data_IF_777693840154
#
_entry.id   IF_777693840154
#
_cell.length_a   1.000
_cell.length_b   1.000
_cell.length_c   1.000
_cell.angle_alpha   90.00
_cell.angle_beta   90.00
_cell.angle_gamma   90.00
#
_symmetry.space_group_name_H-M   'P 1'
#
loop_
_entity.id
_entity.type
_entity.pdbx_description
1 polymer ?
#
# COMPACT_ATOMS: atom_id res chain seq x y z
N UNK A 1 15.86 17.06 -18.09
CA UNK A 1 15.05 17.89 -17.26
C UNK A 1 14.24 16.66 -15.77
N UNK A 2 14.77 17.57 -14.66
CA UNK A 2 13.70 17.22 -13.52
C UNK A 2 12.79 18.25 -13.43
N UNK A 3 11.43 17.19 -13.82
CA UNK A 3 10.00 18.36 -13.30
C UNK A 3 10.13 18.33 -11.47
N UNK A 4 10.30 19.75 -11.71
CA UNK A 4 9.69 20.70 -10.51
C UNK A 4 9.12 19.58 -9.49
N UNK A 5 9.14 19.34 -8.94
CA UNK A 5 8.33 18.48 -7.67
C UNK A 5 7.04 19.78 -7.77
N UNK A 6 5.83 19.57 -7.58
CA UNK A 6 5.00 20.54 -7.51
C UNK A 6 4.64 20.19 -5.51
N UNK A 7 5.03 21.54 -5.22
CA UNK A 7 5.04 22.10 -3.89
C UNK A 7 3.70 21.36 -3.26
N UNK A 8 3.69 20.98 -1.80
CA UNK A 8 2.77 20.00 -1.09
C UNK A 8 1.56 20.98 -1.39
N UNK A 9 0.30 20.53 -1.79
CA UNK A 9 -0.81 21.63 -1.33
C UNK A 9 -2.24 21.02 -1.10
N UNK A 10 -2.79 22.33 -0.45
CA UNK A 10 -4.42 21.30 0.06
C UNK A 10 -5.61 21.51 -1.18
N UNK A 11 -6.12 20.93 -1.17
CA UNK A 11 -7.63 20.96 -2.37
C UNK A 11 -8.76 20.76 -1.20
N UNK A 12 -9.50 21.55 -1.69
CA UNK A 12 -11.20 21.15 -1.30
C UNK A 12 -11.47 19.65 -2.15
N UNK A 13 -12.13 18.35 -1.27
CA UNK A 13 -12.37 17.48 -1.68
C UNK A 13 -13.74 17.51 -2.14
N UNK A 14 -14.61 17.94 -2.72
CA UNK A 14 -16.35 17.80 -2.28
C UNK A 14 -16.62 18.81 -1.20
N UNK A 15 -17.97 18.13 -0.49
CA UNK A 15 -18.71 18.87 0.30
C UNK A 15 -17.75 18.73 1.93
N UNK A 16 -17.38 17.68 2.10
CA UNK A 16 -17.18 17.03 3.38
C UNK A 16 -15.76 16.43 3.24
N UNK A 17 -14.79 16.80 2.32
CA UNK A 17 -13.45 16.53 2.77
C UNK A 17 -12.39 17.76 1.76
N UNK A 18 -10.92 17.30 2.37
CA UNK A 18 -9.97 18.07 1.49
C UNK A 18 -8.49 16.97 1.45
N UNK A 19 -7.95 17.35 0.44
CA UNK A 19 -6.87 16.69 0.10
C UNK A 19 -5.25 17.31 -0.25
N UNK A 20 -4.97 16.65 0.61
CA UNK A 20 -3.55 17.42 1.09
C UNK A 20 -2.33 16.62 -0.09
N UNK A 21 -1.66 16.88 -1.21
CA UNK A 21 -1.11 16.39 -1.99
C UNK A 21 0.14 16.69 -1.93
N UNK A 22 1.38 16.11 -1.72
CA UNK A 22 3.04 16.05 -1.68
C UNK A 22 3.56 16.09 -2.81
N UNK A 23 3.30 15.28 -3.81
CA UNK A 23 3.86 15.28 -4.97
C UNK A 23 3.01 15.01 -6.00
N UNK A 24 2.97 15.35 -7.45
CA UNK A 24 2.20 14.87 -8.47
C UNK A 24 2.60 13.36 -8.86
N UNK A 25 3.99 12.93 -9.16
CA UNK A 25 4.04 11.66 -9.26
C UNK A 25 4.66 11.00 -7.68
N UNK A 26 4.44 10.06 -8.00
CA UNK A 26 5.21 9.19 -6.80
C UNK A 26 6.69 8.94 -6.56
N UNK A 27 6.56 9.38 -4.85
CA UNK A 27 8.43 8.74 -4.32
C UNK A 27 8.11 8.60 -2.95
N UNK A 28 9.06 7.74 -2.37
CA UNK A 28 8.97 7.24 -1.29
C UNK A 28 8.87 8.16 -0.36
N UNK A 29 9.43 9.58 -0.62
CA UNK A 29 9.72 11.01 0.46
C UNK A 29 8.26 11.08 0.13
N UNK A 30 7.10 11.83 -0.68
CA UNK A 30 6.11 11.32 -0.95
C UNK A 30 4.96 10.67 -0.11
N UNK A 31 5.34 9.60 0.02
CA UNK A 31 4.60 8.77 0.58
C UNK A 31 4.71 8.76 1.75
N UNK A 32 6.06 8.95 2.29
CA UNK A 32 6.49 9.25 3.91
C UNK A 32 6.01 10.69 4.23
N UNK A 33 5.72 11.50 3.63
CA UNK A 33 4.94 12.86 3.40
C UNK A 33 3.67 12.61 4.19
N UNK A 34 3.02 11.55 3.18
CA UNK A 34 1.51 11.78 3.22
C UNK A 34 1.05 11.01 4.79
N UNK A 35 1.96 9.41 5.10
CA UNK A 35 2.31 8.55 6.19
C UNK A 35 1.78 9.60 7.17
N UNK A 36 3.12 10.36 7.27
CA UNK A 36 3.30 11.40 8.74
C UNK A 36 2.07 12.83 8.81
N UNK A 37 1.88 12.92 7.65
CA UNK A 37 0.46 14.18 7.76
C UNK A 37 -0.62 13.41 8.40
N UNK A 38 -0.80 12.39 7.81
CA UNK A 38 -2.25 11.58 8.01
C UNK A 38 -2.26 11.37 9.58
N UNK A 39 -0.91 10.68 10.08
CA UNK A 39 -0.97 10.78 11.71
C UNK A 39 -1.13 11.92 12.60
N UNK A 40 -0.54 12.80 12.11
CA UNK A 40 -0.85 14.58 12.74
C UNK A 40 -2.17 14.65 12.43
N UNK A 41 -2.44 15.06 11.04
CA UNK A 41 -4.01 15.88 10.77
C UNK A 41 -5.21 14.68 11.53
N UNK A 42 -5.18 13.74 11.63
CA UNK A 42 -5.74 12.55 13.15
C UNK A 42 -6.17 13.52 13.86
N UNK A 43 -5.14 14.09 14.78
CA UNK A 43 -4.99 14.91 15.80
C UNK A 43 -6.32 16.11 15.89
N UNK A 44 -6.37 16.56 14.99
CA UNK A 44 -7.08 17.44 14.83
C UNK A 44 -8.60 17.61 14.76
N UNK A 45 -8.85 18.94 15.34
CA UNK A 45 -10.50 18.57 16.00
C UNK A 45 -11.14 18.98 14.54
N UNK A 46 -12.19 18.32 14.06
CA UNK A 46 -13.03 18.03 12.97
C UNK A 46 -12.14 16.92 12.01
N UNK A 47 -11.68 16.25 12.24
CA UNK A 47 -11.05 15.77 10.95
C UNK A 47 -12.11 14.09 11.63
N UNK A 48 -12.51 13.37 10.78
CA UNK A 48 -13.43 12.15 11.13
C UNK A 48 -12.71 11.06 10.36
N UNK A 49 -12.16 10.97 9.30
CA UNK A 49 -11.13 10.28 8.53
C UNK A 49 -10.03 10.34 8.03
N UNK A 50 -9.15 10.00 8.15
CA UNK A 50 -8.27 10.19 7.48
C UNK A 50 -7.13 9.33 6.94
N UNK A 51 -7.08 9.39 5.69
CA UNK A 51 -6.43 8.21 4.75
C UNK A 51 -5.52 8.20 4.13
N UNK A 52 -4.53 8.30 4.36
CA UNK A 52 -2.90 8.58 3.29
C UNK A 52 -3.61 7.18 2.74
N UNK A 53 -2.72 8.08 1.24
CA UNK A 53 -2.77 7.24 -0.45
C UNK A 53 -1.50 7.35 -0.57
N UNK A 54 -0.91 6.92 -2.01
CA UNK A 54 0.63 6.84 -2.40
C UNK A 54 1.57 8.23 -2.13
N UNK A 55 1.01 9.40 -2.52
CA UNK A 55 1.16 10.63 -2.18
C UNK A 55 0.41 11.79 -1.74
N UNK A 56 -0.85 11.38 -1.20
CA UNK A 56 -1.84 12.48 -0.52
C UNK A 56 -2.26 11.92 0.39
N UNK A 57 -2.86 12.73 1.09
CA UNK A 57 -3.92 12.07 2.26
C UNK A 57 -5.36 12.79 2.42
N UNK A 58 -6.40 11.98 1.98
CA UNK A 58 -7.67 12.36 2.22
C UNK A 58 -7.84 12.89 3.76
N UNK A 59 -8.59 14.07 4.29
CA UNK A 59 -8.68 14.19 5.71
C UNK A 59 -10.42 14.68 5.08
N UNK A 60 -11.49 13.69 5.61
CA UNK A 60 -12.99 14.01 5.84
C UNK A 60 -13.42 14.49 7.13
N UNK A 61 -14.87 14.92 6.92
CA UNK A 61 -15.63 15.79 8.55
C UNK A 61 -16.74 15.82 8.24
N UNK A 62 -17.40 15.61 9.28
CA UNK A 62 -19.39 15.95 8.90
C UNK A 62 -19.43 17.70 8.95
N UNK A 63 -20.02 17.63 7.33
CA UNK A 63 -20.44 18.51 6.38
C UNK A 63 -22.23 19.06 7.40
N UNK A 64 -22.73 18.27 7.80
CA UNK A 64 -23.99 18.54 8.15
C UNK A 64 -24.17 18.99 9.65
N UNK A 65 -25.13 19.95 9.72
CA UNK A 65 -25.71 20.48 10.92
C UNK A 65 -24.97 21.68 11.37
N UNK A 66 -25.52 22.51 12.30
CA UNK A 66 -25.05 24.14 12.60
C UNK A 66 -23.75 24.17 13.10
N UNK A 67 -23.46 25.11 11.84
CA UNK A 67 -21.93 25.23 11.84
C UNK A 67 -20.88 25.07 11.68
N UNK A 68 -21.27 24.20 10.21
CA UNK A 68 -20.72 23.33 9.18
C UNK A 68 -19.84 24.05 8.25
N UNK A 69 -20.28 25.21 8.00
CA UNK A 69 -19.49 26.15 7.22
C UNK A 69 -18.32 26.81 8.17
N UNK A 70 -18.18 26.94 9.47
CA UNK A 70 -16.84 27.26 10.30
C UNK A 70 -16.22 25.84 10.74
N UNK A 71 -17.10 25.14 11.28
CA UNK A 71 -16.05 23.46 11.36
C UNK A 71 -15.29 23.07 9.74
N UNK A 72 -15.91 23.60 9.04
CA UNK A 72 -14.81 23.36 7.38
C UNK A 72 -13.77 24.06 7.57
N UNK A 73 -14.23 26.05 7.67
CA UNK A 73 -12.89 26.87 7.40
C UNK A 73 -12.15 26.66 8.93
N UNK A 74 -12.19 26.22 9.51
CA UNK A 74 -11.82 25.71 10.39
C UNK A 74 -10.47 24.60 10.62
N UNK A 75 -11.23 23.30 10.19
CA UNK A 75 -10.37 22.29 9.43
C UNK A 75 -9.80 22.70 7.90
N UNK A 76 -10.19 23.41 7.38
CA UNK A 76 -8.88 24.01 6.64
C UNK A 76 -8.03 25.04 6.95
N UNK A 77 -8.17 25.28 7.58
CA UNK A 77 -7.22 26.56 8.27
C UNK A 77 -6.13 25.74 9.31
N UNK A 78 -6.69 24.60 9.73
CA UNK A 78 -5.79 23.66 10.88
C UNK A 78 -4.69 22.53 10.14
N UNK A 79 -5.63 22.52 8.51
CA UNK A 79 -4.83 21.43 8.01
C UNK A 79 -3.68 22.72 6.83
N UNK A 80 -3.92 23.42 6.57
CA UNK A 80 -3.20 24.49 6.13
C UNK A 80 -1.83 24.45 6.79
N UNK A 81 -2.06 25.07 8.04
CA UNK A 81 -1.27 25.80 8.95
C UNK A 81 -0.30 24.39 9.13
N UNK A 82 -0.70 23.21 9.00
CA UNK A 82 -0.06 21.75 9.17
C UNK A 82 0.47 21.39 8.14
N UNK A 83 0.39 21.80 6.85
CA UNK A 83 0.67 21.63 5.74
C UNK A 83 2.17 22.43 5.22
N UNK A 84 1.96 23.96 6.11
CA UNK A 84 3.38 24.79 5.96
C UNK A 84 4.10 24.57 7.42
N UNK A 85 3.75 23.69 8.22
CA UNK A 85 4.42 23.45 9.41
C UNK A 85 5.72 23.16 9.57
N UNK A 86 6.05 22.65 8.31
CA UNK A 86 7.55 21.95 7.87
C UNK A 86 7.55 21.73 7.03
N UNK A 87 8.86 21.00 6.39
CA UNK A 87 9.07 20.45 5.07
C UNK A 87 8.72 18.57 5.05
N UNK A 88 7.87 18.61 4.58
CA UNK A 88 7.11 17.05 4.81
C UNK A 88 7.85 16.28 4.02
N UNK A 89 8.54 16.76 2.46
CA UNK A 89 9.60 15.55 1.59
C UNK A 89 10.68 15.47 2.21
N UNK A 90 11.29 16.67 2.81
CA UNK A 90 12.61 16.30 4.31
C UNK A 90 12.99 15.74 5.39
N UNK A 91 11.29 14.89 5.29
CA UNK A 91 11.43 14.02 6.84
C UNK A 91 12.76 12.83 6.22
N UNK A 92 13.01 12.29 7.48
CA UNK A 92 14.14 11.25 7.45
C UNK A 92 13.43 10.23 7.30
N UNK A 93 14.26 8.90 6.94
CA UNK A 93 13.69 7.60 6.48
C UNK A 93 13.74 6.93 8.01
N UNK A 94 12.58 6.53 8.61
CA UNK A 94 12.01 5.69 9.30
C UNK A 94 12.45 4.30 9.97
N UNK A 95 12.91 3.49 10.38
CA UNK A 95 13.32 2.24 10.47
C UNK A 95 11.41 1.92 10.50
N UNK A 96 11.65 0.24 10.17
CA UNK A 96 9.80 0.15 10.48
C UNK A 96 9.63 -0.79 12.24
N UNK A 97 8.35 -0.29 12.16
CA UNK A 97 8.45 -0.75 13.64
C UNK A 97 7.76 -1.81 13.75
N UNK A 98 7.36 -2.52 12.50
CA UNK A 98 6.62 -3.61 12.34
C UNK A 98 6.96 -4.59 11.43
N UNK A 99 7.28 -5.88 11.49
CA UNK A 99 7.49 -6.60 10.13
C UNK A 99 6.47 -7.84 10.14
N UNK A 100 5.92 -7.89 8.66
CA UNK A 100 5.68 -9.26 8.52
C UNK A 100 6.19 -10.21 7.37
N UNK A 101 6.32 -11.43 7.92
CA UNK A 101 7.31 -12.23 6.50
C UNK A 101 5.83 -13.21 6.48
N UNK A 102 5.49 -12.86 4.97
CA UNK A 102 4.25 -13.47 4.43
C UNK A 102 4.84 -14.93 3.55
N UNK A 103 4.36 -16.22 4.29
CA UNK A 103 4.47 -17.24 3.32
C UNK A 103 4.16 -17.25 1.75
N UNK A 104 4.95 -17.38 0.55
CA UNK A 104 4.67 -17.37 -0.90
C UNK A 104 4.74 -18.58 -1.27
N UNK A 105 4.22 -18.97 -2.07
CA UNK A 105 4.41 -20.04 -3.43
C UNK A 105 4.43 -19.16 -5.00
N UNK A 106 5.44 -19.42 -5.43
CA UNK A 106 6.06 -19.40 -6.67
C UNK A 106 5.86 -20.33 -7.87
N UNK A 107 5.07 -21.47 -7.75
CA UNK A 107 4.84 -22.58 -8.26
C UNK A 107 3.78 -22.65 -9.10
N UNK A 108 3.90 -22.72 -10.27
CA UNK A 108 2.93 -23.33 -11.45
C UNK A 108 1.37 -22.54 -11.67
N UNK A 109 0.32 -22.66 -10.96
CA UNK A 109 -0.78 -21.93 -11.21
C UNK A 109 -0.56 -21.22 -10.00
N UNK A 110 -0.15 -21.04 -9.08
CA UNK A 110 0.42 -19.84 -7.94
C UNK A 110 0.64 -18.81 -8.24
N UNK A 111 1.54 -19.13 -9.87
CA UNK A 111 2.61 -17.57 -10.44
C UNK A 111 2.72 -17.47 -11.90
N UNK A 112 1.13 -17.58 -12.82
CA UNK A 112 1.11 -17.99 -13.95
C UNK A 112 1.84 -16.74 -14.74
N UNK A 113 2.33 -15.96 -13.95
CA UNK A 113 2.61 -14.64 -14.39
C UNK A 113 4.04 -14.21 -14.29
N UNK A 114 4.61 -15.16 -13.36
CA UNK A 114 6.10 -15.51 -13.21
C UNK A 114 7.15 -14.93 -14.18
N UNK A 115 7.00 -15.93 -15.21
CA UNK A 115 8.05 -16.12 -16.87
C UNK A 115 7.51 -14.94 -17.33
N UNK A 116 6.59 -14.41 -17.72
CA UNK A 116 6.44 -13.10 -18.56
C UNK A 116 6.85 -12.28 -17.51
N UNK A 117 6.63 -11.99 -16.13
CA UNK A 117 7.29 -11.07 -15.59
C UNK A 117 9.07 -10.64 -15.12
N UNK A 118 9.27 -11.88 -15.37
CA UNK A 118 10.93 -12.40 -15.37
C UNK A 118 11.50 -12.00 -16.38
N UNK A 119 11.07 -12.76 -17.45
CA UNK A 119 11.34 -11.55 -18.79
C UNK A 119 11.26 -10.40 -19.12
N UNK A 120 10.15 -9.67 -19.14
CA UNK A 120 10.34 -8.61 -19.32
C UNK A 120 11.12 -7.32 -17.94
N UNK A 121 11.44 -8.41 -17.17
CA UNK A 121 12.62 -7.47 -16.02
C UNK A 121 13.53 -7.85 -16.57
N UNK A 122 13.97 -8.74 -17.49
CA UNK A 122 15.61 -9.32 -18.04
C UNK A 122 16.20 -9.95 -17.08
N UNK A 123 15.26 -11.01 -16.73
CA UNK A 123 16.01 -12.25 -15.16
C UNK A 123 15.25 -13.09 -15.69
N UNK A 124 16.09 -14.41 -15.20
CA UNK A 124 15.31 -15.70 -15.03
C UNK A 124 14.36 -15.61 -13.81
N UNK A 125 13.35 -16.47 -13.89
CA UNK A 125 12.48 -16.87 -13.12
C UNK A 125 12.73 -17.23 -11.64
N UNK A 126 14.20 -17.47 -11.36
CA UNK A 126 15.10 -17.69 -10.05
C UNK A 126 15.38 -16.53 -9.75
N UNK A 127 15.88 -15.51 -10.12
CA UNK A 127 16.77 -14.08 -10.06
C UNK A 127 15.83 -13.56 -9.84
N UNK A 128 14.29 -13.62 -10.62
CA UNK A 128 13.28 -12.50 -10.40
C UNK A 128 12.75 -12.76 -8.62
N UNK A 129 12.46 -14.35 -8.52
CA UNK A 129 11.96 -14.40 -7.15
C UNK A 129 12.86 -14.45 -6.18
N UNK A 130 14.42 -14.30 -5.83
CA UNK A 130 15.11 -13.74 -5.47
C UNK A 130 15.46 -12.74 -5.00
N UNK A 131 15.09 -11.67 -6.39
CA UNK A 131 15.46 -10.40 -5.92
C UNK A 131 13.97 -9.47 -5.31
N UNK A 132 12.82 -10.67 -5.93
CA UNK A 132 11.52 -10.09 -4.65
C UNK A 132 11.56 -10.58 -3.21
N UNK A 133 12.35 -11.74 -2.50
CA UNK A 133 12.34 -12.65 -1.55
C UNK A 133 13.39 -11.04 -0.74
N UNK A 134 14.09 -10.60 -1.22
CA UNK A 134 15.28 -9.76 -1.05
C UNK A 134 14.88 -8.06 -0.48
N UNK A 135 13.94 -7.73 -1.26
CA UNK A 135 13.14 -6.57 -1.37
C UNK A 135 13.02 -5.79 -0.12
N UNK A 136 12.69 -6.38 0.54
CA UNK A 136 11.61 -6.17 2.09
C UNK A 136 11.04 -4.52 1.81
N UNK A 137 10.20 -4.85 1.05
CA UNK A 137 9.09 -3.73 1.11
C UNK A 137 8.90 -3.07 1.91
N UNK A 138 7.57 -1.89 1.50
CA UNK A 138 6.72 -1.42 2.67
C UNK A 138 5.20 -1.31 2.68
N UNK A 139 4.58 -1.67 3.21
CA UNK A 139 2.90 -0.88 2.99
C UNK A 139 3.26 0.53 2.52
N UNK A 140 2.99 0.61 1.61
CA UNK A 140 2.75 2.17 0.74
C UNK A 140 1.15 2.71 1.03
N UNK A 141 -0.20 1.93 1.22
CA UNK A 141 -1.29 2.64 0.95
C UNK A 141 -2.17 1.26 0.95
N UNK A 142 -3.19 1.26 2.12
CA UNK A 142 -4.16 0.13 1.92
C UNK A 142 -5.29 0.64 1.16
N UNK A 143 -6.12 -0.03 0.39
CA UNK A 143 -7.18 0.42 -0.47
C UNK A 143 -7.30 -0.10 -1.73
N UNK A 144 -8.46 0.39 -2.73
CA UNK A 144 -9.54 -0.16 -3.67
C UNK A 144 -10.23 -1.44 -3.42
N UNK A 145 -9.75 -2.12 -2.31
CA UNK A 145 -10.32 -2.95 -1.39
C UNK A 145 -10.18 -3.42 -0.11
N UNK A 146 -11.36 -3.73 0.83
CA UNK A 146 -10.67 -3.92 2.27
C UNK A 146 -9.55 -4.73 2.54
N UNK A 147 -8.78 -4.03 3.30
CA UNK A 147 -7.16 -4.61 3.64
C UNK A 147 -6.67 -4.66 2.22
N UNK A 148 -6.73 -4.34 1.23
CA UNK A 148 -5.95 -4.58 0.11
C UNK A 148 -4.30 -3.76 -0.16
N UNK A 149 -3.41 -4.36 0.27
CA UNK A 149 -2.30 -2.98 0.27
C UNK A 149 -1.38 -3.54 -0.60
N UNK A 150 -1.20 -1.62 -1.18
CA UNK A 150 0.10 -1.73 -2.35
C UNK A 150 1.34 -1.77 -1.52
N UNK A 151 2.16 -2.73 -1.85
CA UNK A 151 3.73 -2.57 -1.17
C UNK A 151 4.96 -2.39 -1.99
N UNK A 152 5.82 -1.42 -1.83
CA UNK A 152 6.62 -1.14 -2.80
C UNK A 152 7.84 -0.66 -1.81
N UNK A 153 8.96 -0.27 -2.59
CA UNK A 153 8.92 -0.56 -4.16
C UNK A 153 9.91 -1.88 -4.25
N UNK A 154 9.96 -2.58 -5.40
CA UNK A 154 10.58 -3.42 -6.11
C UNK A 154 11.96 -2.69 -6.85
N UNK A 155 12.71 -2.96 -6.97
CA UNK A 155 14.09 -2.15 -8.29
C UNK A 155 13.45 -2.36 -9.19
N UNK A 156 14.06 -1.17 -9.84
CA UNK A 156 14.04 -0.57 -11.37
C UNK A 156 13.55 -1.65 -12.20
N UNK A 157 14.40 -2.96 -12.17
CA UNK A 157 13.56 -3.73 -13.24
C UNK A 157 12.42 -4.25 -13.09
N UNK A 158 11.53 -4.17 -12.74
CA UNK A 158 10.27 -4.16 -11.83
C UNK A 158 9.47 -3.36 -12.16
N UNK A 159 9.82 -2.26 -13.22
CA UNK A 159 8.26 -1.24 -13.39
C UNK A 159 8.12 -1.54 -15.02
N UNK A 160 7.26 -2.74 -14.58
CA UNK A 160 6.77 -3.46 -15.71
C UNK A 160 5.05 -2.79 -16.13
N UNK A 161 4.85 -2.86 -16.71
CA UNK A 161 3.61 -2.07 -17.71
C UNK A 161 1.98 -2.77 -17.11
N UNK A 162 1.22 -2.09 -16.24
CA UNK A 162 0.33 -2.76 -16.21
C UNK A 162 -0.52 -3.30 -17.82
N UNK A 163 -1.23 -4.04 -17.86
CA UNK A 163 -1.80 -4.81 -18.59
C UNK A 163 -3.36 -4.16 -19.31
N UNK A 164 -3.46 -3.79 -20.49
CA UNK A 164 -4.96 -3.60 -21.41
C UNK A 164 -5.88 -4.14 -20.56
N UNK A 165 -5.73 -6.13 -21.25
CA UNK A 165 -6.37 -7.15 -20.78
C UNK A 165 -6.31 -7.68 -19.43
N UNK A 166 -7.31 -7.40 -18.64
CA UNK A 166 -7.72 -7.98 -17.43
C UNK A 166 -7.49 -9.72 -17.35
N UNK A 167 -7.07 -10.24 -16.08
CA UNK A 167 -7.39 -11.29 -16.06
C UNK A 167 -7.88 -11.69 -14.63
N UNK A 168 -8.26 -12.39 -13.99
CA UNK A 168 -9.21 -12.91 -12.88
C UNK A 168 -7.74 -13.10 -12.11
N UNK A 169 -7.82 -13.00 -11.21
CA UNK A 169 -6.85 -13.74 -10.15
C UNK A 169 -7.36 -13.89 -8.74
N UNK A 170 -6.81 -15.07 -8.05
CA UNK A 170 -7.84 -15.74 -6.54
C UNK A 170 -7.35 -14.73 -5.67
N UNK A 171 -8.24 -15.28 -4.52
CA UNK A 171 -7.73 -14.62 -3.13
C UNK A 171 -6.14 -15.20 -2.54
N UNK A 172 -5.79 -14.13 -2.68
CA UNK A 172 -4.17 -14.41 -1.90
C UNK A 172 -2.97 -14.26 -2.59
N UNK A 173 -3.14 -13.95 -4.43
CA UNK A 173 -2.80 -13.44 -5.43
C UNK A 173 -1.92 -12.39 -5.13
N UNK A 174 -0.30 -12.75 -4.67
CA UNK A 174 0.44 -11.95 -5.24
C UNK A 174 0.81 -11.30 -6.60
N UNK A 175 0.47 -9.75 -6.88
CA UNK A 175 -0.02 -9.47 -8.11
C UNK A 175 1.70 -8.64 -8.56
N UNK A 176 2.15 -8.23 -9.44
CA UNK A 176 3.15 -7.16 -9.79
C UNK A 176 2.75 -6.25 -10.81
N UNK A 177 3.40 -4.80 -11.01
CA UNK A 177 3.45 -4.07 -11.92
C UNK A 177 3.57 -2.82 -11.10
N UNK A 178 4.42 -1.45 -11.97
CA UNK A 178 5.01 -0.04 -11.80
C UNK A 178 5.81 -0.61 -10.58
N UNK A 179 6.40 -1.38 -10.23
CA UNK A 179 6.89 -1.53 -9.12
C UNK A 179 6.94 -1.98 -8.05
N UNK A 180 5.47 -1.97 -7.60
CA UNK A 180 4.77 -2.58 -6.74
C UNK A 180 4.61 -3.86 -6.82
N UNK A 181 4.11 -4.33 -5.30
CA UNK A 181 3.31 -5.62 -4.97
C UNK A 181 2.02 -5.43 -4.59
N UNK A 182 0.74 -5.59 -5.13
CA UNK A 182 -0.33 -5.93 -4.49
C UNK A 182 -0.67 -7.04 -3.90
N UNK A 183 -1.82 -8.00 -2.78
CA UNK A 183 -2.00 -8.56 -2.68
C UNK A 183 -3.38 -8.47 -2.10
N UNK A 184 -3.97 -9.60 -3.01
CA UNK A 184 -5.68 -9.46 -3.43
C UNK A 184 -6.40 -10.33 -2.21
N UNK A 185 -7.23 -9.57 -1.66
CA UNK A 185 -7.92 -9.90 -0.29
C UNK A 185 -8.81 -11.24 -1.45
N UNK A 186 -9.61 -10.86 -2.31
CA UNK A 186 -10.49 -11.72 -2.93
C UNK A 186 -10.42 -11.52 -4.43
N UNK A 187 -11.22 -12.42 -4.88
CA UNK A 187 -11.11 -12.79 -6.32
C UNK A 187 -11.38 -11.49 -7.74
N UNK A 188 -10.95 -11.39 -8.14
CA UNK A 188 -10.78 -9.83 -9.11
C UNK A 188 -10.55 -9.80 -10.23
N UNK A 189 -10.90 -9.39 -11.40
CA UNK A 189 -9.90 -9.09 -12.51
C UNK A 189 -8.70 -7.77 -12.40
N UNK A 190 -7.76 -8.16 -12.88
CA UNK A 190 -6.34 -7.08 -12.71
C UNK A 190 -5.58 -7.27 -14.07
N UNK A 191 -4.95 -6.23 -14.62
CA UNK A 191 -3.83 -5.88 -15.41
C UNK A 191 -2.64 -6.37 -14.89
N UNK A 192 -2.31 -6.98 -13.54
CA UNK A 192 -1.18 -6.93 -13.11
C UNK A 192 -0.88 -8.40 -13.13
N UNK A 193 0.62 -8.82 -13.75
CA UNK A 193 0.72 -10.18 -12.89
C UNK A 193 0.69 -10.83 -11.89
N UNK A 194 0.06 -11.77 -11.87
CA UNK A 194 0.40 -12.73 -10.90
C UNK A 194 1.67 -13.35 -10.67
N UNK A 195 2.31 -13.18 -10.20
CA UNK A 195 3.49 -13.81 -9.54
C UNK A 195 4.00 -14.67 -8.49
N UNK A 196 2.47 -15.05 -7.90
CA UNK A 196 3.02 -15.71 -6.55
C UNK A 196 1.00 -16.03 -5.70
N UNK A 197 0.97 -16.63 -4.99
CA UNK A 197 0.49 -16.79 -3.81
C UNK A 197 0.78 -17.17 -2.65
N UNK A 198 -0.15 -16.57 -1.91
CA UNK A 198 -0.32 -16.94 -0.37
C UNK A 198 -1.52 -17.60 0.35
N UNK A 199 -1.52 -18.18 1.58
CA UNK A 199 -2.61 -18.57 2.27
C UNK A 199 -3.13 -17.40 3.13
N UNK A 200 -2.34 -16.16 3.39
CA UNK A 200 -2.74 -15.14 4.10
C UNK A 200 -3.85 -14.07 3.35
N UNK A 201 -4.56 -13.80 4.33
CA UNK A 201 -5.90 -12.96 3.97
C UNK A 201 -5.53 -11.88 4.29
N UNK A 202 -5.36 -10.81 3.62
CA UNK A 202 -4.85 -8.91 4.07
C UNK A 202 -6.61 -8.63 5.26
N UNK A 203 -7.51 -8.99 4.41
CA UNK A 203 -8.54 -8.92 5.75
C UNK A 203 -9.87 -9.98 5.61
N UNK A 204 -10.10 -10.26 7.21
CA UNK A 204 -10.67 -10.56 7.93
C UNK A 204 -12.14 -10.41 8.77
N UNK A 205 -13.07 -10.01 7.84
CA UNK A 205 -14.12 -9.29 8.46
C UNK A 205 -14.77 -9.86 9.60
N UNK A 206 -14.44 -11.05 9.82
CA UNK A 206 -14.86 -11.72 11.18
C UNK A 206 -14.09 -11.53 12.58
N UNK A 207 -12.42 -11.26 12.53
CA UNK A 207 -11.79 -11.63 12.70
C UNK A 207 -11.18 -10.27 14.36
N UNK A 208 -10.85 -9.90 15.39
CA UNK A 208 -10.28 -8.90 16.14
C UNK A 208 -9.58 -7.51 15.48
N UNK A 209 -9.27 -8.04 14.70
CA UNK A 209 -8.01 -7.13 13.61
C UNK A 209 -8.21 -7.35 12.30
N UNK A 210 -9.68 -6.73 12.01
CA UNK A 210 -10.03 -7.56 10.66
C UNK A 210 -8.70 -6.67 9.57
N UNK A 211 -8.02 -6.03 9.58
CA UNK A 211 -6.71 -5.83 8.55
C UNK A 211 -5.86 -5.57 9.41
N UNK A 212 -5.46 -6.59 9.58
CA UNK A 212 -3.81 -7.00 10.09
C UNK A 212 -2.76 -5.86 9.77
N UNK A 213 -2.55 -5.66 8.69
CA UNK A 213 -1.31 -4.99 7.88
C UNK A 213 -1.83 -3.66 8.09
N UNK A 214 -0.78 -2.64 8.39
CA UNK A 214 -0.98 -0.88 8.66
C UNK A 214 0.45 -0.62 7.16
N UNK A 215 -0.28 0.46 7.35
CA UNK A 215 0.71 1.36 5.95
C UNK A 215 1.68 2.13 7.03
N UNK A 216 3.07 1.79 6.55
CA UNK A 216 4.30 1.67 6.60
C UNK A 216 4.85 0.11 7.04
N UNK A 217 4.17 -1.24 7.70
CA UNK A 217 4.57 -2.23 7.73
C UNK A 217 5.80 -2.65 6.88
N UNK A 218 6.75 -3.24 6.94
CA UNK A 218 7.65 -4.07 6.37
C UNK A 218 7.15 -5.30 6.09
N UNK A 219 7.15 -5.86 4.90
CA UNK A 219 6.80 -6.75 4.39
C UNK A 219 8.16 -7.33 3.98
N UNK A 220 8.23 -8.75 4.40
CA UNK A 220 9.31 -10.46 4.12
C UNK A 220 8.41 -11.73 3.10
N UNK A 221 8.68 -11.38 2.18
CA UNK A 221 8.28 -12.36 1.15
C UNK A 221 8.92 -13.99 1.78
N UNK A 222 8.20 -15.28 2.01
CA UNK A 222 9.39 -16.39 2.21
C UNK A 222 8.86 -17.07 1.46
N UNK A 223 9.75 -17.72 0.53
CA UNK A 223 9.65 -18.75 -0.70
C UNK A 223 9.10 -20.16 0.32
N UNK A 224 7.38 -20.90 -0.20
CA UNK A 224 7.35 -22.22 -0.12
C UNK A 224 6.83 -22.73 -1.14
N UNK A 225 6.87 -24.14 -1.00
CA UNK A 225 5.92 -24.75 -2.37
C UNK A 225 4.45 -24.54 -2.13
N UNK A 226 3.69 -24.83 -3.20
CA UNK A 226 2.31 -25.21 -3.55
C UNK A 226 1.62 -25.81 -2.29
N UNK A 227 1.87 -27.07 -1.90
CA UNK A 227 1.29 -28.15 -1.17
C UNK A 227 1.89 -27.73 0.66
N UNK A 228 2.86 -26.89 0.75
CA UNK A 228 2.97 -25.79 1.93
C UNK A 228 1.85 -25.13 1.88
N UNK A 229 1.95 -24.20 0.94
CA UNK A 229 0.85 -23.36 1.02
C UNK A 229 -0.71 -23.93 1.00
N UNK A 230 -1.35 -24.95 0.68
CA UNK A 230 -2.48 -26.10 0.63
C UNK A 230 -2.50 -26.05 1.83
N UNK A 231 -1.44 -26.41 2.55
CA UNK A 231 -1.67 -27.20 3.81
C UNK A 231 -1.75 -26.04 5.31
N UNK A 232 -1.56 -24.38 4.18
CA UNK A 232 -1.87 -23.11 5.78
C UNK A 232 -3.23 -23.03 5.15
N UNK A 233 -4.12 -23.86 4.53
CA UNK A 233 -5.76 -23.38 4.66
C UNK A 233 -6.11 -23.74 5.47
N UNK A 234 -6.81 -22.77 6.37
CA UNK A 234 -7.15 -23.08 7.32
C UNK A 234 -6.69 -22.35 8.87
N UNK A 235 -4.93 -22.01 8.48
CA UNK A 235 -4.76 -20.90 9.73
C UNK A 235 -5.23 -19.61 9.46
N UNK A 236 -5.64 -18.93 10.83
CA UNK A 236 -6.04 -17.53 10.97
C UNK A 236 -5.40 -16.83 10.05
N UNK A 237 -3.81 -16.59 9.97
CA UNK A 237 -2.96 -16.00 9.11
C UNK A 237 -2.60 -16.68 8.14
N UNK A 238 -2.78 -17.53 7.48
CA UNK A 238 -2.22 -18.10 6.27
C UNK A 238 -0.53 -18.50 6.95
N UNK A 239 -0.12 -18.42 8.15
CA UNK A 239 1.29 -18.89 8.26
C UNK A 239 2.20 -17.46 8.37
N UNK A 240 1.28 -16.40 8.16
CA UNK A 240 2.13 -15.12 8.42
C UNK A 240 2.09 -14.99 9.70
N UNK A 241 3.54 -14.36 10.12
CA UNK A 241 4.11 -13.62 11.22
C UNK A 241 4.54 -12.80 11.70
N UNK A 242 3.98 -11.74 12.37
CA UNK A 242 4.00 -10.34 12.51
C UNK A 242 5.80 -10.26 13.92
N UNK A 243 6.65 -9.23 13.73
CA UNK A 243 7.76 -8.83 14.43
C UNK A 243 7.37 -7.80 14.63
N UNK A 244 7.39 -7.68 16.25
CA UNK A 244 7.93 -5.98 16.55
C UNK A 244 9.07 -5.60 16.66
N UNK A 245 9.19 -4.44 15.92
CA UNK A 245 10.45 -4.25 15.86
C UNK A 245 10.92 -2.59 16.51
N UNK A 246 11.62 -2.81 17.67
CA UNK A 246 11.26 -1.55 18.55
C UNK A 246 11.87 -0.14 17.72
#
# INVERSE_FOLDING_TARGET
MTKKEAAPALYPLGMDGFLARFASDFSLEANRAAQAFAAEALTLEGAEEVVPALASTLVRFDPLGDGAAARRAALEAGLSDLLDSRDWLALPAEAAARRWTLPVSFEGEDAPGLAEAAAEAGLSEEDAVTQILEAAPRVLAIGFAPGQPYIGLLPDTWDLPRRKELRDVPPGALVAAIRQLVLFANASPTGWLQIGRTAFSPFQPGADQPMPLRQGDEIRLARISRQERLALQGDPMGGARLEVLR
#
